data_IF_758956528550
#
_entry.id   IF_758956528550
#
_cell.length_a   1.000
_cell.length_b   1.000
_cell.length_c   1.000
_cell.angle_alpha   90.00
_cell.angle_beta   90.00
_cell.angle_gamma   90.00
#
_symmetry.space_group_name_H-M   'P 1'
#
loop_
_entity.id
_entity.type
_entity.pdbx_description
1 polymer ?
#
# COMPACT_ATOMS: atom_id res chain seq x y z
N UNK A 1 8.86 -24.46 3.36
CA UNK A 1 7.49 -23.53 2.45
C UNK A 1 7.08 -22.67 2.99
N UNK A 2 7.43 -21.13 2.19
CA UNK A 2 6.95 -20.06 2.72
C UNK A 2 5.76 -19.19 1.29
N UNK A 3 4.72 -19.29 2.06
CA UNK A 3 3.84 -18.09 1.15
C UNK A 3 4.21 -16.67 2.05
N UNK A 4 4.43 -15.27 0.69
CA UNK A 4 4.92 -14.39 1.26
C UNK A 4 4.11 -13.42 0.29
N UNK A 5 3.51 -12.36 0.77
CA UNK A 5 2.64 -11.31 0.66
C UNK A 5 3.78 -9.53 0.53
N UNK A 6 3.53 -9.01 -0.16
CA UNK A 6 4.05 -7.56 -0.35
C UNK A 6 2.68 -6.81 -0.21
N UNK A 7 2.60 -6.14 0.75
CA UNK A 7 1.47 -5.26 0.91
C UNK A 7 2.27 -3.41 1.03
N UNK A 8 1.29 -2.64 0.64
CA UNK A 8 2.18 -1.17 1.03
C UNK A 8 0.90 -0.18 -0.16
N UNK A 9 1.07 1.07 -0.32
CA UNK A 9 0.66 1.66 -1.34
C UNK A 9 1.33 1.63 -2.47
N UNK A 10 0.40 1.83 -3.86
CA UNK A 10 1.28 2.01 -5.13
C UNK A 10 2.02 2.86 -4.90
N UNK A 11 3.25 3.38 -5.84
CA UNK A 11 4.30 4.39 -5.71
C UNK A 11 5.41 3.95 -4.73
N UNK A 12 4.96 3.35 -3.40
CA UNK A 12 5.71 3.11 -2.29
C UNK A 12 7.00 2.67 -2.69
N UNK A 13 7.38 2.31 -4.02
CA UNK A 13 8.59 1.61 -4.29
C UNK A 13 8.13 -0.24 -3.87
N UNK A 14 7.37 -0.83 -3.74
CA UNK A 14 7.32 -2.39 -3.77
C UNK A 14 7.65 -3.03 -4.92
N UNK A 15 7.98 -2.44 -6.16
CA UNK A 15 8.94 -2.62 -7.18
C UNK A 15 9.94 -3.26 -6.28
N UNK A 16 10.57 -2.88 -5.54
CA UNK A 16 12.23 -3.24 -5.36
C UNK A 16 12.14 -4.14 -4.59
N UNK A 17 11.26 -4.49 -3.80
CA UNK A 17 11.09 -5.20 -2.78
C UNK A 17 10.57 -7.10 -3.38
N UNK A 18 9.44 -6.68 -4.63
CA UNK A 18 9.34 -7.97 -5.55
C UNK A 18 10.58 -8.35 -6.28
N UNK A 19 11.13 -7.52 -7.29
CA UNK A 19 12.49 -7.81 -7.76
C UNK A 19 13.49 -8.39 -6.88
N UNK A 20 13.81 -8.26 -5.84
CA UNK A 20 14.23 -8.73 -4.90
C UNK A 20 13.91 -10.13 -4.71
N UNK A 21 12.73 -10.30 -4.39
CA UNK A 21 11.99 -11.58 -4.21
C UNK A 21 12.02 -12.53 -5.43
N UNK A 22 12.45 -12.12 -6.44
CA UNK A 22 12.10 -12.96 -7.91
C UNK A 22 13.34 -13.06 -8.30
N UNK A 23 14.55 -12.25 -7.83
CA UNK A 23 15.98 -12.29 -8.28
C UNK A 23 16.51 -13.38 -6.87
N UNK A 24 15.99 -13.68 -6.13
CA UNK A 24 16.17 -15.02 -4.57
C UNK A 24 15.42 -15.89 -5.00
N UNK A 25 14.80 -16.17 -6.11
CA UNK A 25 14.02 -17.85 -6.59
C UNK A 25 12.97 -17.75 -5.62
N UNK A 26 12.21 -16.58 -5.40
CA UNK A 26 10.95 -16.92 -5.04
C UNK A 26 10.05 -16.93 -6.32
N UNK A 27 9.39 -17.52 -6.18
CA UNK A 27 7.80 -17.66 -7.20
C UNK A 27 6.96 -16.61 -6.69
N UNK A 28 6.93 -15.46 -7.24
CA UNK A 28 5.56 -14.26 -7.58
C UNK A 28 4.25 -14.59 -8.30
N UNK A 29 4.55 -16.10 -9.04
CA UNK A 29 3.39 -15.47 -9.29
C UNK A 29 3.52 -15.69 -11.14
N UNK A 30 2.73 -16.04 -12.28
CA UNK A 30 2.08 -15.66 -13.64
C UNK A 30 1.92 -15.36 -14.29
N UNK A 31 1.44 -14.14 -14.98
CA UNK A 31 2.24 -13.51 -15.78
C UNK A 31 2.44 -12.47 -14.46
N UNK A 32 3.81 -11.54 -14.84
CA UNK A 32 4.10 -10.25 -13.75
C UNK A 32 4.15 -8.93 -14.55
N UNK A 33 3.71 -8.42 -14.50
CA UNK A 33 3.95 -6.46 -15.05
C UNK A 33 5.50 -5.90 -14.25
N UNK A 34 5.77 -5.25 -15.50
CA UNK A 34 7.20 -4.39 -15.00
C UNK A 34 7.79 -4.06 -13.62
N UNK A 35 6.46 -3.82 -12.52
CA UNK A 35 6.20 -3.58 -11.23
C UNK A 35 6.36 -5.02 -10.59
N UNK A 36 6.18 -6.03 -10.93
CA UNK A 36 6.04 -7.61 -9.99
C UNK A 36 4.82 -7.25 -9.62
N UNK A 37 3.74 -6.79 -10.26
CA UNK A 37 2.31 -6.85 -9.70
C UNK A 37 2.08 -8.51 -10.32
N UNK A 38 1.27 -9.43 -10.21
CA UNK A 38 0.77 -10.32 -10.35
C UNK A 38 -0.62 -9.74 -11.43
N UNK A 39 -0.59 -10.74 -12.33
CA UNK A 39 -1.83 -10.40 -13.16
C UNK A 39 -2.71 -11.66 -13.62
N UNK A 40 -3.94 -11.81 -14.52
CA UNK A 40 -4.47 -10.15 -14.00
C UNK A 40 -5.21 -9.90 -12.90
N UNK A 41 -4.91 -8.41 -12.57
CA UNK A 41 -5.43 -7.95 -11.48
C UNK A 41 -6.72 -7.49 -11.13
N UNK A 42 -8.13 -8.04 -12.27
CA UNK A 42 -9.34 -7.75 -12.28
C UNK A 42 -10.11 -8.76 -11.17
N UNK A 43 -9.79 -9.78 -10.91
CA UNK A 43 -10.40 -10.70 -9.22
C UNK A 43 -9.93 -9.77 -7.89
N UNK A 44 -8.72 -9.45 -8.19
CA UNK A 44 -8.27 -8.40 -6.60
C UNK A 44 -9.14 -7.28 -6.81
N UNK A 45 -9.40 -6.39 -7.35
CA UNK A 45 -9.74 -5.19 -7.92
C UNK A 45 -11.33 -5.26 -8.06
N UNK A 46 -12.23 -6.67 -7.78
CA UNK A 46 -13.43 -7.14 -7.91
C UNK A 46 -13.86 -6.96 -6.35
N UNK A 47 -12.32 -8.03 -5.66
CA UNK A 47 -12.02 -8.26 -4.29
C UNK A 47 -12.32 -7.44 -3.44
N UNK A 48 -11.42 -6.28 -3.59
CA UNK A 48 -11.72 -4.65 -2.81
C UNK A 48 -12.42 -3.98 -2.81
N UNK A 49 -13.83 -4.15 -3.82
CA UNK A 49 -15.07 -3.69 -4.02
C UNK A 49 -15.89 -4.49 -3.67
N UNK A 50 -15.40 -5.67 -3.38
CA UNK A 50 -16.85 -6.45 -2.12
C UNK A 50 -16.58 -6.54 -0.56
N UNK A 51 -15.05 -6.14 -0.69
CA UNK A 51 -14.31 -5.68 0.91
C UNK A 51 -15.17 -4.29 1.41
N UNK A 52 -15.04 -3.19 0.26
CA UNK A 52 -15.66 -1.78 0.50
C UNK A 52 -17.03 -1.66 0.74
N UNK A 53 -17.93 -2.35 0.13
CA UNK A 53 -19.18 -2.80 1.01
C UNK A 53 -19.62 -3.09 2.02
N UNK A 54 -18.64 -3.51 3.00
CA UNK A 54 -18.81 -3.57 4.76
C UNK A 54 -18.01 -2.65 5.00
N UNK A 55 -17.43 -1.82 4.60
CA UNK A 55 -16.70 -0.34 5.16
C UNK A 55 -17.39 1.03 5.26
N UNK A 56 -17.71 0.88 6.36
CA UNK A 56 -18.82 1.99 7.43
C UNK A 56 -17.91 3.38 7.29
N UNK A 57 -18.40 4.24 6.77
CA UNK A 57 -17.36 5.52 6.68
C UNK A 57 -18.54 6.34 7.81
N UNK A 58 -17.72 6.89 9.13
CA UNK A 58 -18.11 8.05 9.82
C UNK A 58 -17.93 9.49 9.52
N UNK A 59 -17.23 9.63 8.20
CA UNK A 59 -17.37 10.76 7.84
C UNK A 59 -16.18 11.81 7.86
N UNK A 60 -15.98 12.34 7.26
CA UNK A 60 -14.36 12.88 7.56
C UNK A 60 -13.42 11.97 6.80
N UNK A 61 -12.57 11.65 7.90
CA UNK A 61 -11.21 11.01 7.56
C UNK A 61 -11.62 9.70 8.10
N UNK A 62 -12.68 9.50 9.07
CA UNK A 62 -12.60 8.04 10.07
C UNK A 62 -13.30 7.61 9.20
N UNK A 63 -12.93 5.75 9.24
CA UNK A 63 -13.55 4.44 8.81
C UNK A 63 -13.78 3.53 9.88
N UNK A 64 -14.75 2.88 10.20
CA UNK A 64 -15.02 1.90 10.70
C UNK A 64 -14.44 0.63 10.49
N UNK A 65 -13.44 -0.57 10.01
CA UNK A 65 -13.14 -1.53 10.13
C UNK A 65 -13.96 -2.64 11.03
N UNK A 66 -14.61 -2.43 12.17
CA UNK A 66 -14.67 -3.50 13.27
C UNK A 66 -15.48 -4.76 12.71
N UNK A 67 -16.03 -4.41 12.02
CA UNK A 67 -16.95 -5.66 11.69
C UNK A 67 -16.14 -6.65 10.71
N UNK A 68 -15.05 -6.05 9.80
CA UNK A 68 -14.15 -6.54 8.78
C UNK A 68 -13.11 -8.04 9.74
N UNK A 69 -13.37 -7.57 11.03
CA UNK A 69 -12.08 -8.43 11.69
C UNK A 69 -13.20 -9.76 12.17
N UNK A 70 -14.38 -10.07 12.71
CA UNK A 70 -15.48 -10.86 13.14
C UNK A 70 -16.40 -11.39 12.43
N UNK A 71 -16.84 -10.51 11.08
CA UNK A 71 -18.15 -10.80 10.78
C UNK A 71 -17.69 -12.33 9.36
N UNK A 72 -18.39 -12.76 8.97
CA UNK A 72 -18.12 -13.62 8.21
C UNK A 72 -17.45 -13.75 6.77
N UNK A 73 -16.54 -13.63 6.43
CA UNK A 73 -15.97 -13.60 5.12
C UNK A 73 -17.13 -14.04 4.17
N UNK A 74 -17.36 -13.05 2.72
CA UNK A 74 -18.51 -13.75 1.79
C UNK A 74 -17.98 -14.46 0.96
N UNK A 75 -18.73 -15.59 0.58
CA UNK A 75 -17.93 -17.06 -0.05
C UNK A 75 -17.49 -15.66 -1.96
N UNK A 76 -18.27 -14.78 -2.22
CA UNK A 76 -17.54 -14.02 -3.44
C UNK A 76 -16.02 -13.50 -3.40
N UNK A 77 -15.62 -13.03 -2.25
CA UNK A 77 -14.70 -12.62 -2.05
C UNK A 77 -13.88 -13.74 -1.92
N UNK A 78 -14.21 -14.79 -1.08
CA UNK A 78 -12.58 -16.44 -1.10
C UNK A 78 -12.77 -16.65 -2.64
N UNK A 79 -13.76 -16.69 -3.35
CA UNK A 79 -14.02 -17.12 -4.86
C UNK A 79 -12.65 -16.27 -5.47
N UNK A 80 -13.18 -15.03 -5.42
CA UNK A 80 -12.24 -14.12 -5.73
C UNK A 80 -10.56 -14.14 -5.79
N UNK A 81 -10.20 -14.17 -4.75
CA UNK A 81 -9.25 -14.38 -3.71
C UNK A 81 -8.35 -15.59 -4.62
N UNK A 82 -9.05 -16.80 -4.23
CA UNK A 82 -8.63 -17.67 -4.83
C UNK A 82 -8.61 -17.91 -6.64
N UNK A 83 -9.54 -17.04 -7.36
CA UNK A 83 -9.04 -17.41 -8.50
C UNK A 83 -7.78 -16.44 -8.89
N UNK A 84 -7.24 -15.19 -8.21
CA UNK A 84 -6.37 -14.18 -8.57
C UNK A 84 -5.37 -15.36 -7.94
N UNK A 85 -5.20 -15.58 -7.01
CA UNK A 85 -4.18 -16.38 -6.39
C UNK A 85 -3.58 -17.73 -6.96
N UNK A 86 -4.54 -18.37 -7.98
CA UNK A 86 -4.77 -19.70 -8.33
C UNK A 86 -3.28 -20.07 -8.50
N UNK A 87 -2.06 -19.60 -9.55
CA UNK A 87 -1.14 -20.39 -9.99
C UNK A 87 0.18 -20.45 -8.43
N UNK A 88 -0.29 -19.43 -7.58
CA UNK A 88 0.73 -19.15 -6.77
C UNK A 88 0.24 -20.24 -5.90
N UNK A 89 -1.36 -20.87 -5.03
CA UNK A 89 -1.67 -21.70 -4.28
C UNK A 89 -1.05 -22.81 -5.25
N UNK A 90 -1.31 -23.34 -6.33
CA UNK A 90 -1.10 -24.37 -7.10
C UNK A 90 0.52 -24.63 -7.24
N UNK A 91 1.27 -23.58 -6.87
CA UNK A 91 2.74 -23.57 -7.26
C UNK A 91 3.31 -24.67 -6.20
N UNK A 92 4.68 -25.61 -6.72
CA UNK A 92 5.29 -26.68 -6.32
C UNK A 92 6.85 -25.93 -5.57
N UNK A 93 7.04 -24.67 -5.93
CA UNK A 93 8.18 -23.80 -5.70
C UNK A 93 8.11 -23.80 -3.80
N UNK A 94 9.26 -24.06 -3.46
CA UNK A 94 9.19 -24.02 -1.99
C UNK A 94 9.06 -22.51 -1.62
N UNK A 95 9.50 -21.86 -1.80
CA UNK A 95 8.92 -20.05 -1.40
C UNK A 95 8.25 -19.53 -2.72
N UNK A 96 7.29 -18.89 -2.50
CA UNK A 96 6.28 -18.39 -3.25
C UNK A 96 5.69 -16.96 -2.72
N UNK A 97 4.77 -16.71 -3.34
CA UNK A 97 4.17 -15.27 -3.26
C UNK A 97 3.38 -14.62 -3.96
N UNK A 98 2.55 -13.35 -3.80
CA UNK A 98 2.16 -12.47 -4.60
C UNK A 98 2.26 -11.17 -4.10
N UNK A 99 2.28 -10.16 -4.97
CA UNK A 99 2.24 -8.51 -4.78
C UNK A 99 1.18 -8.17 -5.62
N UNK A 100 0.91 -7.24 -5.39
CA UNK A 100 -0.17 -6.32 -5.85
C UNK A 100 -0.55 -4.92 -4.97
N UNK A 101 -0.27 -3.58 -5.22
CA UNK A 101 -0.80 -2.46 -3.78
C UNK A 101 -2.22 -2.94 -3.40
N UNK A 102 -3.29 -3.06 -4.07
CA UNK A 102 -4.52 -3.67 -4.00
C UNK A 102 -4.81 -4.67 -2.84
N UNK A 103 -3.60 -5.45 -2.74
CA UNK A 103 -3.97 -6.28 -1.67
C UNK A 103 -3.89 -5.88 0.17
N UNK A 104 -3.26 -4.44 -0.07
CA UNK A 104 -3.44 -3.37 1.34
C UNK A 104 -4.86 -3.28 1.20
N UNK A 105 -5.69 -2.71 0.56
CA UNK A 105 -7.44 -2.73 0.51
C UNK A 105 -8.42 -3.62 0.98
N UNK A 106 -7.80 -4.75 1.13
CA UNK A 106 -8.21 -6.09 1.48
C UNK A 106 -8.01 -6.61 2.92
N UNK A 107 -6.76 -6.24 3.08
CA UNK A 107 -5.92 -6.29 4.47
C UNK A 107 -6.68 -7.41 5.38
N UNK A 108 -7.73 -6.63 5.95
CA UNK A 108 -8.46 -7.40 7.19
C UNK A 108 -8.75 -8.79 6.89
N UNK A 109 -9.38 -8.72 5.56
CA UNK A 109 -9.46 -10.60 5.09
C UNK A 109 -8.67 -11.60 4.29
N UNK A 110 -7.73 -10.35 3.69
CA UNK A 110 -6.43 -11.45 3.44
C UNK A 110 -5.71 -12.63 4.76
N UNK A 111 -5.32 -11.40 5.79
CA UNK A 111 -4.92 -11.88 7.29
C UNK A 111 -5.74 -13.12 7.64
N UNK A 112 -6.79 -13.12 7.68
CA UNK A 112 -8.03 -13.73 8.39
C UNK A 112 -7.89 -15.59 7.43
N UNK A 113 -7.80 -15.26 5.98
CA UNK A 113 -7.62 -16.42 5.09
C UNK A 113 -6.36 -17.05 4.95
N UNK A 114 -5.48 -15.82 5.24
CA UNK A 114 -3.90 -16.70 5.03
C UNK A 114 -2.90 -16.13 6.38
N UNK A 115 -3.52 -16.82 7.50
CA UNK A 115 -2.92 -16.19 9.04
C UNK A 115 -1.54 -16.44 9.13
N UNK A 116 -1.07 -17.56 8.59
CA UNK A 116 0.61 -18.09 8.75
C UNK A 116 1.29 -17.86 7.61
N UNK A 117 0.78 -16.63 6.77
CA UNK A 117 1.86 -16.44 5.72
C UNK A 117 2.93 -15.59 6.01
N UNK A 118 3.77 -15.52 5.36
CA UNK A 118 5.00 -13.94 5.35
C UNK A 118 4.33 -12.87 4.88
N UNK A 119 4.00 -11.60 6.00
CA UNK A 119 3.44 -10.22 5.49
C UNK A 119 4.88 -9.56 5.73
N UNK A 120 5.16 -8.51 4.12
CA UNK A 120 6.06 -7.58 4.25
C UNK A 120 5.17 -6.69 4.01
N UNK A 121 5.06 -5.53 5.31
CA UNK A 121 4.01 -4.41 5.27
C UNK A 121 5.13 -2.84 4.60
N UNK A 122 5.12 -2.85 3.32
CA UNK A 122 6.00 -1.78 2.35
C UNK A 122 5.64 -0.55 3.06
N UNK A 123 6.33 0.30 3.52
CA UNK A 123 5.72 1.69 4.13
C UNK A 123 7.21 2.30 3.00
N UNK A 124 6.38 4.03 2.65
CA UNK A 124 7.08 4.97 2.24
C UNK A 124 6.67 6.29 2.77
N UNK A 125 7.45 7.17 2.62
CA UNK A 125 7.05 8.46 3.48
C UNK A 125 6.39 9.24 1.96
N UNK A 126 5.08 9.65 2.47
CA UNK A 126 3.64 9.75 2.11
C UNK A 126 3.74 10.93 1.69
N UNK A 127 5.03 11.73 1.97
CA UNK A 127 5.32 13.57 1.26
C UNK A 127 5.91 12.48 -0.49
N UNK A 128 6.15 11.75 -0.41
CA UNK A 128 7.08 11.41 -1.27
C UNK A 128 5.68 10.67 -2.31
N UNK A 129 4.58 9.82 -1.19
CA UNK A 129 3.81 9.02 -2.48
C UNK A 129 2.60 9.84 -2.97
N UNK A 130 2.46 10.79 -2.58
CA UNK A 130 1.60 11.86 -2.78
C UNK A 130 2.36 12.93 -4.43
N UNK A 131 3.23 12.60 -4.99
CA UNK A 131 3.79 13.39 -5.91
C UNK A 131 3.56 12.74 -7.03
N UNK A 132 3.28 11.37 -7.75
CA UNK A 132 2.72 10.66 -8.26
C UNK A 132 1.59 10.19 -8.75
N UNK A 133 0.50 10.13 -10.16
CA UNK A 133 -0.50 9.15 -9.86
C UNK A 133 -0.61 7.98 -9.88
N UNK A 134 -1.20 7.20 -9.01
CA UNK A 134 -1.33 5.67 -8.79
C UNK A 134 -2.90 5.70 -9.45
N UNK A 135 -3.37 3.74 -9.49
CA UNK A 135 -4.78 3.15 -9.85
C UNK A 135 -5.45 3.75 -8.47
N UNK A 136 -4.78 3.16 -7.75
CA UNK A 136 -5.24 2.94 -6.20
C UNK A 136 -5.37 4.83 -5.33
N UNK A 137 -4.99 5.87 -6.37
CA UNK A 137 -5.23 7.46 -5.65
C UNK A 137 -7.07 7.79 -5.51
N UNK A 138 -8.05 6.85 -6.65
CA UNK A 138 -9.39 7.11 -6.29
C UNK A 138 -10.06 5.97 -5.40
N UNK A 139 -10.21 5.99 -4.11
CA UNK A 139 -10.39 4.65 -3.47
C UNK A 139 -12.23 4.27 -4.11
N UNK A 140 -12.79 5.41 -4.68
CA UNK A 140 -13.87 5.28 -4.91
C UNK A 140 -13.78 4.13 -6.60
N UNK A 141 -13.11 4.10 -7.23
CA UNK A 141 -12.79 3.42 -8.17
C UNK A 141 -12.84 1.83 -7.28
N UNK A 142 -12.79 1.51 -6.26
CA UNK A 142 -12.63 0.69 -5.47
C UNK A 142 -14.10 0.29 -4.64
N UNK A 143 -14.72 1.04 -5.03
CA UNK A 143 -16.26 1.18 -4.12
C UNK A 143 -15.79 1.56 -2.40
N UNK A 144 -15.09 2.21 -2.18
CA UNK A 144 -14.52 2.74 -0.99
C UNK A 144 -15.21 4.33 -0.76
N UNK A 145 -16.21 4.02 0.37
CA UNK A 145 -16.71 5.55 0.48
C UNK A 145 -15.11 6.57 1.34
N UNK A 146 -15.55 7.68 0.64
CA UNK A 146 -13.87 8.50 1.14
C UNK A 146 -15.00 10.22 1.15
N UNK A 147 -14.23 11.35 1.52
CA UNK A 147 -14.64 12.55 1.35
C UNK A 147 -14.64 12.84 0.35
N UNK A 148 -14.83 13.61 -0.82
CA UNK A 148 -14.75 14.89 -1.71
C UNK A 148 -13.30 15.67 -1.24
N UNK A 149 -12.28 15.41 -2.26
CA UNK A 149 -10.89 16.04 -1.91
C UNK A 149 -11.65 17.68 -2.19
N UNK A 150 -12.11 18.22 -2.94
CA UNK A 150 -11.96 19.24 -3.44
C UNK A 150 -12.69 20.13 -2.39
N UNK A 151 -13.75 19.58 -1.66
CA UNK A 151 -14.32 19.60 -0.47
C UNK A 151 -13.61 19.91 0.74
N UNK A 152 -13.07 18.77 1.42
CA UNK A 152 -12.22 18.41 2.22
C UNK A 152 -10.73 19.47 2.12
N UNK A 153 -10.53 19.92 1.01
CA UNK A 153 -9.70 21.34 0.41
C UNK A 153 -9.89 22.54 0.74
N UNK A 154 -11.10 22.84 0.46
CA UNK A 154 -11.97 24.07 1.10
C UNK A 154 -12.45 24.27 2.23
N UNK A 155 -12.74 23.03 2.91
CA UNK A 155 -13.07 23.26 4.06
C UNK A 155 -11.55 23.14 5.49
N UNK A 156 -10.62 22.24 5.50
CA UNK A 156 -9.17 22.07 5.75
C UNK A 156 -8.70 22.89 5.80
N UNK A 157 -8.20 23.27 4.45
CA UNK A 157 -7.14 23.88 3.58
C UNK A 157 -7.24 25.33 2.72
N UNK A 158 -8.12 26.04 2.92
CA UNK A 158 -8.39 27.43 2.21
C UNK A 158 -7.05 27.91 1.84
N UNK A 159 -6.07 28.36 2.60
CA UNK A 159 -5.19 28.71 2.40
C UNK A 159 -4.13 28.12 1.37
N UNK A 160 -4.37 26.99 1.00
CA UNK A 160 -3.56 26.08 0.15
C UNK A 160 -4.50 26.38 -1.23
N UNK A 161 -5.71 26.45 -1.17
CA UNK A 161 -6.49 26.70 -2.33
C UNK A 161 -5.94 28.00 -2.92
N UNK A 162 -6.04 29.07 -2.48
CA UNK A 162 -5.61 30.68 -2.44
C UNK A 162 -4.56 31.24 -2.87
N UNK A 163 -3.32 29.87 -2.58
CA UNK A 163 -2.46 29.92 -3.54
C UNK A 163 -1.95 29.31 -4.58
N UNK A 164 -3.10 28.33 -5.21
CA UNK A 164 -2.94 27.84 -6.59
C UNK A 164 -3.62 28.64 -7.36
N UNK A 165 -2.67 29.62 -8.02
CA UNK A 165 -3.18 30.49 -9.17
C UNK A 165 -3.58 30.56 -10.47
N UNK A 166 -3.17 29.54 -10.79
CA UNK A 166 -3.47 28.85 -12.22
C UNK A 166 -4.43 27.20 -12.12
N UNK A 167 -5.03 26.87 -13.10
CA UNK A 167 -6.39 26.03 -13.05
C UNK A 167 -5.59 24.81 -12.51
N UNK A 168 -4.18 24.34 -13.61
CA UNK A 168 -3.46 23.19 -13.16
C UNK A 168 -2.59 23.16 -12.10
N UNK A 169 -2.56 24.27 -11.40
CA UNK A 169 -1.93 23.75 -9.89
C UNK A 169 -2.97 23.51 -9.15
N UNK A 170 -4.39 24.15 -9.58
CA UNK A 170 -5.63 23.94 -8.83
C UNK A 170 -5.73 22.00 -8.48
N UNK A 171 -5.96 21.78 -10.29
CA UNK A 171 -6.07 20.18 -10.43
C UNK A 171 -5.06 20.01 -9.69
N UNK A 172 -3.44 19.58 -9.69
CA UNK A 172 -2.25 19.34 -9.10
C UNK A 172 -2.65 19.02 -7.34
N UNK A 173 -3.66 19.95 -7.25
CA UNK A 173 -3.22 20.02 -5.48
C UNK A 173 -4.41 19.46 -4.93
N UNK A 174 -5.72 19.16 -6.10
CA UNK A 174 -7.13 18.33 -5.93
C UNK A 174 -6.54 16.84 -5.68
N UNK A 175 -5.23 16.63 -6.88
CA UNK A 175 -5.22 15.33 -7.33
C UNK A 175 -4.08 14.54 -5.72
N UNK A 176 -3.26 15.75 -5.50
CA UNK A 176 -2.33 15.42 -4.00
C UNK A 176 -3.09 15.23 -2.70
N UNK A 177 -4.85 15.62 -2.95
CA UNK A 177 -5.47 15.24 -1.49
C UNK A 177 -6.03 14.18 -1.86
N UNK A 178 -6.48 13.90 -2.97
CA UNK A 178 -6.97 11.84 -3.61
C UNK A 178 -6.03 11.10 -3.02
N UNK A 179 -4.37 11.66 -3.42
CA UNK A 179 -3.54 10.64 -3.04
C UNK A 179 -3.29 10.48 -1.52
N UNK A 180 -3.27 11.91 -0.47
CA UNK A 180 -3.35 11.68 0.63
C UNK A 180 -4.54 10.86 1.32
N UNK A 181 -5.08 11.27 1.21
CA UNK A 181 -7.03 10.92 0.99
C UNK A 181 -6.37 8.96 1.27
N UNK A 182 -6.36 8.52 0.14
CA UNK A 182 -5.68 7.34 -0.29
C UNK A 182 -4.86 6.56 0.38
N UNK A 183 -3.28 7.59 0.60
CA UNK A 183 -2.74 6.98 1.18
C UNK A 183 -3.39 6.69 3.47
N UNK A 184 -4.06 7.57 3.91
CA UNK A 184 -4.65 7.65 5.05
C UNK A 184 -5.49 6.66 4.80
N UNK A 185 -6.57 6.55 4.06
CA UNK A 185 -7.17 5.00 4.52
C UNK A 185 -6.61 3.85 4.40
N UNK A 186 -5.15 3.71 3.44
CA UNK A 186 -5.02 2.57 3.92
C UNK A 186 -3.75 2.17 4.91
N UNK A 187 -3.48 3.69 5.18
CA UNK A 187 -2.78 3.31 6.48
C UNK A 187 -3.84 2.95 7.74
N UNK A 188 -4.79 3.57 7.81
CA UNK A 188 -5.99 3.59 8.65
C UNK A 188 -6.20 1.88 8.88
N UNK A 189 -7.03 1.62 7.61
CA UNK A 189 -7.39 -0.37 7.35
C UNK A 189 -6.41 -0.51 8.27
N UNK A 190 -4.95 -0.67 7.51
CA UNK A 190 -3.55 -1.67 7.95
C UNK A 190 -3.54 -1.40 9.43
N UNK A 191 -3.50 0.11 10.07
CA UNK A 191 -2.90 0.22 11.23
C UNK A 191 -4.48 -0.64 12.44
N UNK A 192 -5.90 -0.08 11.87
CA UNK A 192 -6.77 -1.12 12.52
C UNK A 192 -7.16 -2.60 12.83
N UNK A 193 -6.83 -2.89 11.40
CA UNK A 193 -6.30 -5.14 11.29
C UNK A 193 -5.38 -5.49 12.14
N UNK A 194 -5.60 -6.72 13.32
CA UNK A 194 -5.16 -7.06 14.03
C UNK A 194 -3.73 -7.47 13.23
N UNK A 195 -2.50 -7.42 13.59
CA UNK A 195 -1.47 -7.77 12.66
C UNK A 195 -1.10 -9.87 13.06
N UNK A 196 -1.15 -10.05 11.91
CA UNK A 196 -0.70 -11.53 11.59
C UNK A 196 0.56 -11.54 12.56
N UNK A 197 0.98 -13.28 12.87
CA UNK A 197 2.04 -13.82 13.94
C UNK A 197 3.31 -12.91 12.70
N UNK A 198 3.23 -13.53 11.58
CA UNK A 198 4.25 -13.36 10.50
C UNK A 198 4.33 -12.29 10.07
N UNK A 199 4.62 -10.89 10.65
CA UNK A 199 4.73 -9.20 10.14
C UNK A 199 6.14 -8.82 10.38
N UNK A 200 6.48 -7.76 8.92
CA UNK A 200 7.67 -6.89 9.21
C UNK A 200 6.98 -6.07 8.59
N UNK A 201 7.46 -4.64 8.91
CA UNK A 201 7.49 -3.57 8.35
C UNK A 201 8.97 -2.81 7.49
N UNK A 202 9.07 -2.58 6.49
CA UNK A 202 10.06 -2.14 6.17
C UNK A 202 9.90 -0.35 5.59
N UNK A 203 10.76 0.23 5.64
CA UNK A 203 10.97 1.72 5.00
C UNK A 203 11.10 1.39 3.94
N UNK A 204 10.64 1.98 2.40
CA UNK A 204 11.78 2.30 1.01
C UNK A 204 13.07 2.89 1.47
N UNK A 205 12.84 4.01 2.38
CA UNK A 205 14.22 4.91 2.23
C UNK A 205 15.04 3.84 3.41
N UNK A 206 15.16 3.17 3.65
CA UNK A 206 16.21 2.56 4.89
C UNK A 206 16.19 1.10 3.56
N UNK A 207 15.86 0.23 2.98
CA UNK A 207 15.92 -0.19 2.03
C UNK A 207 16.94 0.53 0.55
N UNK A 208 16.57 1.92 0.60
CA UNK A 208 17.41 2.18 -0.69
C UNK A 208 18.99 2.86 0.27
N UNK A 209 18.94 3.96 1.58
CA UNK A 209 20.17 4.14 2.11
C UNK A 209 21.06 3.36 3.18
N UNK A 210 19.91 2.07 3.79
CA UNK A 210 21.01 1.42 4.28
C UNK A 210 20.64 -0.17 3.82
N UNK A 211 20.77 -0.23 2.86
CA UNK A 211 20.19 -1.90 2.31
C UNK A 211 20.94 -2.94 2.47
N UNK A 212 21.84 -3.16 3.21
CA UNK A 212 22.68 -4.28 3.19
C UNK A 212 22.03 -4.39 4.68
N UNK A 213 21.89 -3.83 5.47
CA UNK A 213 21.17 -4.07 7.28
C UNK A 213 19.64 -4.14 6.68
N UNK A 214 18.83 -3.41 6.11
CA UNK A 214 17.88 -3.96 5.45
C UNK A 214 17.49 -5.14 5.08
N UNK A 215 18.46 -6.09 4.00
CA UNK A 215 18.31 -6.91 3.94
C UNK A 215 18.93 -8.09 4.53
N UNK A 216 19.47 -7.74 5.40
CA UNK A 216 20.30 -8.93 6.49
C UNK A 216 18.90 -9.01 7.68
N UNK A 217 17.74 -8.17 7.65
CA UNK A 217 16.90 -8.11 8.62
C UNK A 217 15.85 -9.12 7.82
N UNK A 218 15.19 -9.07 6.54
CA UNK A 218 14.97 -9.33 5.92
C UNK A 218 15.03 -10.46 5.20
N UNK A 219 15.80 -11.17 5.81
CA UNK A 219 16.87 -12.66 5.42
C UNK A 219 16.31 -13.48 6.37
N UNK A 220 16.99 -12.66 8.02
CA UNK A 220 16.33 -13.13 8.93
C UNK A 220 14.97 -13.80 9.08
N UNK A 221 14.17 -12.28 9.16
CA UNK A 221 13.02 -12.75 9.00
C UNK A 221 12.34 -13.81 7.64
N UNK A 222 12.70 -14.15 6.54
CA UNK A 222 11.81 -14.48 5.49
C UNK A 222 12.96 -15.87 5.90
N UNK A 223 14.05 -16.23 5.93
CA UNK A 223 15.02 -16.93 5.98
C UNK A 223 15.12 -17.46 5.29
N UNK A 224 15.48 -17.08 4.31
CA UNK A 224 16.12 -17.50 2.96
C UNK A 224 17.31 -15.91 2.41
N UNK A 225 18.12 -16.17 1.90
CA UNK A 225 19.21 -15.43 1.45
C UNK A 225 18.16 -14.41 0.13
N UNK A 226 18.76 -13.33 0.10
CA UNK A 226 17.96 -11.95 -0.63
C UNK A 226 18.67 -11.77 -2.02
N UNK A 227 18.31 -11.71 -2.92
CA UNK A 227 19.66 -11.05 -4.30
C UNK A 227 20.03 -9.40 -3.52
N UNK A 228 20.77 -9.03 -3.95
CA UNK A 228 21.04 -7.00 -3.95
C UNK A 228 20.74 -6.68 -5.11
N UNK A 229 19.57 -6.07 -5.82
CA UNK A 229 19.06 -5.81 -6.51
C UNK A 229 20.11 -4.05 -6.74
N UNK A 230 20.13 -3.12 -8.17
CA UNK A 230 20.69 -1.50 -7.78
C UNK A 230 19.29 -1.03 -7.36
N UNK A 231 19.56 -0.30 -6.70
CA UNK A 231 18.75 0.95 -6.26
C UNK A 231 19.13 2.40 -6.43
N UNK A 232 18.19 3.50 -6.62
CA UNK A 232 18.42 4.73 -7.14
C UNK A 232 17.95 5.56 -5.69
N UNK A 233 19.27 6.40 -5.41
CA UNK A 233 19.33 6.80 -4.08
C UNK A 233 18.41 8.24 -4.18
N UNK A 234 17.99 8.66 -5.64
CA UNK A 234 17.54 10.32 -6.00
C UNK A 234 15.90 9.68 -6.14
N UNK A 235 15.35 8.51 -5.90
CA UNK A 235 14.32 7.76 -5.46
C UNK A 235 13.38 8.68 -4.33
N UNK A 236 14.36 8.66 -2.92
CA UNK A 236 13.95 9.03 -1.69
C UNK A 236 14.10 10.50 -1.62
N UNK A 237 12.96 11.08 -0.62
CA UNK A 237 12.97 12.47 -0.59
C UNK A 237 12.75 13.48 -1.64
N UNK A 238 12.01 13.28 -2.99
CA UNK A 238 11.75 14.02 -4.02
C UNK A 238 11.14 14.86 -3.65
N UNK A 239 9.98 14.47 -2.22
CA UNK A 239 9.60 16.05 -2.03
C UNK A 239 10.36 17.19 -1.73
N UNK A 240 11.48 16.90 -1.39
CA UNK A 240 12.41 18.03 -1.48
C UNK A 240 12.65 18.97 -2.24
N UNK A 241 12.58 18.64 -3.76
CA UNK A 241 12.78 19.52 -4.74
C UNK A 241 11.46 19.99 -5.61
N UNK A 242 10.18 19.20 -4.85
CA UNK A 242 9.24 19.37 -5.76
C UNK A 242 8.39 20.74 -4.66
N UNK A 243 8.05 21.97 -5.62
CA UNK A 243 7.69 23.36 -4.98
C UNK A 243 6.05 23.07 -4.52
N UNK A 244 5.49 21.76 -4.60
CA UNK A 244 3.98 21.63 -4.96
C UNK A 244 3.63 21.29 -3.09
N UNK A 245 2.57 21.36 -2.66
CA UNK A 245 2.19 20.76 -1.13
C UNK A 245 2.34 19.42 -1.12
N UNK A 246 3.62 19.26 -0.43
CA UNK A 246 3.66 17.40 -0.05
C UNK A 246 3.47 16.97 1.44
N UNK A 247 2.37 17.94 2.23
CA UNK A 247 1.97 17.36 3.35
C UNK A 247 0.81 18.10 3.62
N UNK A 248 0.50 17.05 4.60
CA UNK A 248 -1.02 17.67 5.01
C UNK A 248 -1.40 17.03 6.22
N UNK A 249 -2.03 17.59 7.64
CA UNK A 249 -1.59 17.22 8.65
C UNK A 249 -2.22 15.85 9.03
N UNK A 250 -2.96 15.34 8.49
CA UNK A 250 -3.47 14.07 8.74
C UNK A 250 -2.60 13.12 8.82
N UNK A 251 -1.63 13.49 8.23
CA UNK A 251 -0.35 11.71 7.43
C UNK A 251 0.31 12.29 8.89
N UNK A 252 0.03 12.96 10.09
CA UNK A 252 1.10 13.75 11.06
C UNK A 252 1.15 11.76 11.57
N UNK A 253 0.24 11.21 11.75
CA UNK A 253 0.14 9.85 12.79
C UNK A 253 0.60 8.73 12.36
N UNK A 254 0.32 8.32 11.40
CA UNK A 254 1.12 7.40 10.76
C UNK A 254 2.40 8.04 9.84
N UNK A 255 2.91 8.85 9.86
CA UNK A 255 4.58 9.71 9.45
C UNK A 255 5.13 9.55 11.16
N UNK A 256 4.61 9.72 12.39
CA UNK A 256 5.17 9.40 13.57
C UNK A 256 5.49 7.92 13.77
N UNK A 257 4.25 7.31 13.29
CA UNK A 257 4.35 5.92 13.67
C UNK A 257 5.64 5.10 12.96
N UNK A 258 5.95 5.62 11.69
CA UNK A 258 7.41 4.79 10.88
C UNK A 258 8.76 6.11 10.70
N UNK A 259 8.40 6.86 12.13
CA UNK A 259 9.82 7.29 11.87
C UNK A 259 10.19 8.48 11.12
N UNK A 260 9.14 9.05 10.76
CA UNK A 260 9.66 10.12 9.36
C UNK A 260 9.21 11.15 10.25
N UNK A 261 9.90 12.25 9.82
CA UNK A 261 10.21 13.68 9.51
C UNK A 261 8.72 14.90 9.50
N UNK A 262 8.32 15.37 10.58
CA UNK A 262 6.94 15.95 10.94
C UNK A 262 7.15 17.74 10.12
N UNK A 263 6.83 17.93 8.89
CA UNK A 263 7.60 19.28 8.38
C UNK A 263 6.81 20.37 9.64
N UNK A 264 7.80 21.22 10.13
CA UNK A 264 6.98 22.91 10.63
C UNK A 264 6.05 23.03 9.78
#
# INVERSE_FOLDING_TARGET
>A
MSLITIIGRGHGGTRAISHTLIASNVFMGEPLNRSGDLLPPQPMYEACRVLARYVEWKGGLEWDFSALHTMPIPEEFTALIHQYLQKVLSAKEEHKGWKIPETTLVFPWIVRMFPEIKYIYWVRNPRDNILARHLTDNLADFGVPQPDAEQLLRERYPNLLARAETPEQKEELVWRMRRALSWQYQYAIVAATPKPVNWIVVRFEDFVNCQEETLARLEAYLGIPLARIIVRREAVGRYSQDEGVSYFDFLEDGMREFGYEIPE
#
